data_IF_034535923582
#
_entry.id   IF_034535923582
#
_cell.length_a   1.000
_cell.length_b   1.000
_cell.length_c   1.000
_cell.angle_alpha   90.00
_cell.angle_beta   90.00
_cell.angle_gamma   90.00
#
_symmetry.space_group_name_H-M   'P 1'
#
loop_
_entity.id
_entity.type
_entity.pdbx_description
1 polymer ?
#
# COMPACT_ATOMS: atom_id res chain seq x y z
N UNK A 1 -3.47 18.40 -0.72
CA UNK A 1 -3.28 17.87 0.21
C UNK A 1 -4.32 17.01 1.29
N UNK A 2 -5.48 18.03 1.30
CA UNK A 2 -6.62 17.16 1.91
C UNK A 2 -7.05 15.83 1.51
N UNK A 3 -6.60 15.62 0.17
CA UNK A 3 -7.38 14.47 -0.66
C UNK A 3 -6.44 12.74 -0.08
N UNK A 4 -5.43 13.25 0.36
CA UNK A 4 -4.79 12.23 1.06
C UNK A 4 -5.20 11.73 2.64
N UNK A 5 -6.20 12.40 2.80
CA UNK A 5 -7.14 12.19 4.51
C UNK A 5 -8.20 11.44 3.98
N UNK A 6 -8.62 11.53 3.03
CA UNK A 6 -10.07 10.59 2.79
C UNK A 6 -9.38 9.17 2.66
N UNK A 7 -8.51 9.00 2.35
CA UNK A 7 -8.07 7.20 2.52
C UNK A 7 -7.81 6.86 4.02
N UNK A 8 -8.14 7.36 4.72
CA UNK A 8 -8.73 7.30 6.16
C UNK A 8 -6.80 7.06 7.30
N UNK A 9 -6.22 7.94 6.31
CA UNK A 9 -4.68 7.19 6.60
C UNK A 9 -3.94 8.59 7.80
N UNK A 10 -3.13 7.78 9.09
CA UNK A 10 -2.49 8.85 9.47
C UNK A 10 -1.22 8.70 8.90
N UNK A 11 -0.29 10.15 8.92
CA UNK A 11 0.84 10.30 7.85
C UNK A 11 1.86 10.86 8.98
N UNK A 12 3.11 10.52 9.12
CA UNK A 12 4.32 10.85 10.24
C UNK A 12 4.94 11.03 8.84
N UNK A 13 5.82 11.61 9.27
CA UNK A 13 7.36 12.56 8.44
C UNK A 13 8.27 12.94 8.86
N UNK A 14 9.54 12.12 8.89
CA UNK A 14 10.85 12.34 9.47
C UNK A 14 11.59 12.50 8.48
N UNK A 15 11.99 13.67 8.67
CA UNK A 15 13.28 14.16 7.45
C UNK A 15 14.31 14.16 8.18
N UNK A 16 15.03 13.24 8.01
CA UNK A 16 16.24 13.27 8.08
C UNK A 16 17.80 13.92 7.76
N UNK A 17 17.66 14.16 6.33
CA UNK A 17 18.59 15.50 5.61
C UNK A 17 18.06 16.03 4.66
N UNK A 18 18.23 17.36 4.07
CA UNK A 18 17.73 17.93 3.31
C UNK A 18 17.06 17.29 1.87
N UNK A 19 17.64 16.27 1.05
CA UNK A 19 17.33 15.47 0.24
C UNK A 19 16.26 14.54 0.59
N UNK A 20 16.14 13.70 1.74
CA UNK A 20 15.57 12.22 1.70
C UNK A 20 14.73 12.57 3.13
N UNK A 21 13.72 11.50 3.33
CA UNK A 21 12.48 11.31 3.67
C UNK A 21 12.40 10.14 4.26
N UNK A 22 11.73 9.75 5.31
CA UNK A 22 11.25 8.11 5.65
C UNK A 22 9.55 8.85 6.16
N UNK A 23 8.78 7.87 5.88
CA UNK A 23 7.87 8.11 5.96
C UNK A 23 6.56 6.97 6.02
N UNK A 24 5.77 7.23 7.65
CA UNK A 24 5.13 5.83 7.87
C UNK A 24 3.54 6.00 7.27
N UNK A 25 2.89 5.17 7.29
CA UNK A 25 1.87 5.33 6.03
C UNK A 25 0.69 4.07 6.60
N UNK A 26 -0.19 4.60 7.37
CA UNK A 26 -1.19 3.59 7.43
C UNK A 26 -2.62 3.65 6.61
N UNK A 27 -2.84 2.29 6.22
CA UNK A 27 -3.40 1.88 4.74
C UNK A 27 -4.59 1.46 5.77
N UNK A 28 -5.12 1.06 6.43
CA UNK A 28 -6.32 1.03 7.18
C UNK A 28 -7.34 0.27 6.35
N UNK A 29 -6.26 -0.89 5.58
CA UNK A 29 -7.16 -1.95 4.04
C UNK A 29 -8.43 -2.33 4.49
N UNK A 30 -8.55 -2.58 5.89
CA UNK A 30 -10.22 -3.71 6.55
C UNK A 30 -11.28 -2.49 6.07
N UNK A 31 -10.89 -1.52 6.06
CA UNK A 31 -12.08 -0.13 6.14
C UNK A 31 -12.08 0.31 4.51
N UNK A 32 -11.06 0.44 3.64
CA UNK A 32 -10.99 1.27 2.38
C UNK A 32 -11.34 -0.19 1.25
N UNK A 33 -10.85 -1.19 1.48
CA UNK A 33 -11.17 -2.75 0.70
C UNK A 33 -12.20 -2.81 0.40
N UNK A 34 -12.95 -3.04 -0.62
CA UNK A 34 -14.25 -3.35 -0.21
C UNK A 34 -14.33 -4.75 -0.09
N UNK A 35 -15.23 -5.14 0.49
CA UNK A 35 -15.62 -6.71 0.85
C UNK A 35 -16.07 -7.62 0.11
N UNK A 36 -17.20 -6.74 -0.86
CA UNK A 36 -18.28 -7.47 -1.80
C UNK A 36 -17.81 -7.13 -3.34
N UNK A 37 -18.57 -7.68 -4.02
CA UNK A 37 -18.52 -7.41 -5.50
C UNK A 37 -20.27 -6.98 -6.08
N UNK A 38 -20.40 -6.03 -6.55
CA UNK A 38 -21.75 -5.90 -7.03
C UNK A 38 -21.77 -6.00 -8.49
N UNK A 39 -22.89 -6.79 -9.18
CA UNK A 39 -23.16 -6.87 -10.43
C UNK A 39 -24.64 -6.90 -10.90
N UNK A 40 -24.87 -6.84 -11.95
CA UNK A 40 -26.24 -6.98 -12.59
C UNK A 40 -26.32 -8.75 -13.04
N UNK A 41 -28.20 -9.16 -12.62
CA UNK A 41 -28.56 -10.46 -13.18
C UNK A 41 -29.02 -10.46 -14.20
N UNK A 42 -28.99 -11.20 -15.51
CA UNK A 42 -29.28 -11.10 -16.58
C UNK A 42 -30.93 -10.49 -16.75
N UNK A 43 -31.62 -10.33 -15.81
CA UNK A 43 -33.16 -9.49 -15.68
C UNK A 43 -32.80 -8.30 -15.41
N UNK A 44 -31.54 -7.91 -15.15
CA UNK A 44 -31.22 -6.39 -14.89
C UNK A 44 -30.88 -6.15 -13.33
N UNK A 45 -31.62 -7.13 -12.28
CA UNK A 45 -31.68 -6.71 -10.83
C UNK A 45 -30.02 -6.42 -10.47
N UNK A 46 -29.64 -5.77 -9.29
CA UNK A 46 -28.38 -5.70 -8.56
C UNK A 46 -28.47 -7.13 -7.85
N UNK A 47 -27.02 -7.80 -8.29
CA UNK A 47 -26.44 -8.89 -7.39
C UNK A 47 -25.53 -8.76 -6.56
N UNK A 48 -25.22 -8.81 -5.16
CA UNK A 48 -24.09 -8.51 -3.79
C UNK A 48 -23.61 -9.90 -3.25
N UNK A 49 -22.31 -9.89 -3.62
CA UNK A 49 -21.85 -11.36 -3.53
C UNK A 49 -20.69 -10.91 -2.88
N UNK A 50 -20.05 -11.73 -1.93
CA UNK A 50 -18.98 -11.53 -0.85
C UNK A 50 -17.74 -11.87 -2.06
N UNK A 51 -16.83 -11.09 -2.34
CA UNK A 51 -15.43 -11.44 -2.86
C UNK A 51 -15.05 -12.46 -3.00
N UNK A 52 -14.49 -13.16 -3.87
CA UNK A 52 -13.40 -14.23 -3.23
C UNK A 52 -12.56 -14.11 -2.93
N UNK A 53 -11.35 -14.80 -1.54
CA UNK A 53 -10.90 -14.06 -1.14
C UNK A 53 -9.10 -13.58 -1.64
N UNK A 54 -8.81 -14.53 -2.56
CA UNK A 54 -7.53 -14.02 -3.77
C UNK A 54 -7.73 -12.57 -4.33
N UNK A 55 -9.24 -12.57 -4.80
CA UNK A 55 -9.38 -11.22 -5.59
C UNK A 55 -9.29 -10.00 -4.08
N UNK A 56 -9.89 -10.17 -3.08
CA UNK A 56 -9.44 -9.34 -2.43
C UNK A 56 -8.33 -8.99 -1.88
N UNK A 57 -7.25 -10.11 -1.82
CA UNK A 57 -6.65 -9.52 -1.45
C UNK A 57 -5.49 -8.74 -2.39
N UNK A 58 -5.38 -9.66 -3.82
CA UNK A 58 -4.83 -9.16 -5.27
C UNK A 58 -5.46 -7.50 -5.26
N UNK A 59 -6.80 -6.97 -5.02
CA UNK A 59 -7.12 -5.97 -5.03
C UNK A 59 -6.54 -4.50 -3.56
N UNK A 60 -6.52 -5.71 -2.36
CA UNK A 60 -5.76 -4.99 -1.73
C UNK A 60 -4.21 -4.82 -1.81
N UNK A 61 -3.51 -5.74 -2.37
CA UNK A 61 -2.20 -5.21 -2.81
C UNK A 61 -2.06 -4.19 -3.43
N UNK A 62 -2.53 -3.99 -4.87
CA UNK A 62 -2.75 -2.92 -5.63
C UNK A 62 -3.18 -1.16 -5.34
N UNK A 63 -3.75 -1.64 -4.30
CA UNK A 63 -4.10 -0.41 -3.80
C UNK A 63 -3.17 0.01 -2.43
N UNK A 64 -2.45 -0.98 -1.90
CA UNK A 64 -1.36 -0.57 -1.06
C UNK A 64 -0.30 0.02 -2.07
N UNK A 65 -0.01 -0.77 -2.85
CA UNK A 65 0.95 -0.81 -3.65
C UNK A 65 1.07 0.87 -4.73
N UNK A 66 -0.18 0.88 -5.21
CA UNK A 66 -0.84 2.53 -5.68
C UNK A 66 -0.11 4.04 -4.67
N UNK A 67 -0.73 3.40 -3.44
CA UNK A 67 -0.35 4.60 -2.65
C UNK A 67 0.57 4.73 -2.01
N UNK A 68 1.52 3.67 -2.10
CA UNK A 68 2.86 4.48 -2.20
C UNK A 68 3.69 4.91 -3.70
N UNK A 69 3.45 4.82 -4.59
CA UNK A 69 3.99 5.63 -5.77
C UNK A 69 3.09 6.84 -5.78
N UNK A 70 1.72 6.86 -5.38
CA UNK A 70 1.02 8.10 -5.08
C UNK A 70 2.07 8.78 -4.28
N UNK A 71 2.09 8.49 -3.18
CA UNK A 71 3.27 9.48 -1.94
C UNK A 71 4.70 9.91 -2.80
N UNK A 72 4.88 8.85 -3.24
CA UNK A 72 6.37 9.33 -3.62
C UNK A 72 7.00 10.08 -4.45
N UNK A 73 4.91 10.26 -5.41
CA UNK A 73 5.06 10.82 -6.54
C UNK A 73 4.62 12.53 -6.01
N UNK A 74 4.21 12.54 -5.19
CA UNK A 74 4.05 14.27 -4.38
C UNK A 74 5.18 14.55 -4.07
N UNK A 75 6.93 13.75 -3.55
CA UNK A 75 7.55 14.47 -3.07
C UNK A 75 8.11 14.45 -3.84
N UNK A 76 8.28 15.58 -4.62
CA UNK A 76 9.00 16.35 -6.01
C UNK A 76 10.22 16.84 -5.43
N UNK A 77 10.18 17.23 -3.95
CA UNK A 77 11.91 17.69 -3.77
C UNK A 77 13.02 17.01 -3.08
N UNK A 78 12.85 15.69 -3.22
CA UNK A 78 13.83 14.93 -2.11
C UNK A 78 14.26 13.86 -3.54
N UNK A 79 15.14 13.12 -3.37
CA UNK A 79 16.03 12.52 -4.44
C UNK A 79 15.46 10.92 -4.01
N UNK A 80 15.32 10.44 -2.76
CA UNK A 80 14.31 9.44 -2.54
C UNK A 80 14.23 9.74 -1.27
N UNK A 81 12.71 8.81 -0.97
CA UNK A 81 11.89 8.78 0.11
C UNK A 81 11.85 6.93 0.65
N UNK A 82 11.55 6.60 1.89
CA UNK A 82 12.22 5.58 2.19
C UNK A 82 10.08 5.56 2.84
N UNK A 83 9.44 4.41 2.61
CA UNK A 83 7.85 4.58 2.95
C UNK A 83 7.97 3.17 3.22
N UNK A 84 7.06 3.07 4.87
CA UNK A 84 6.80 2.41 5.75
C UNK A 84 5.33 1.84 5.28
N UNK A 85 4.89 0.82 5.16
CA UNK A 85 3.39 0.99 5.14
C UNK A 85 2.82 0.11 6.31
N UNK A 86 2.16 0.16 6.79
CA UNK A 86 1.56 -0.93 8.50
C UNK A 86 -0.03 -0.45 8.07
N UNK A 87 -0.52 -2.00 8.49
CA UNK A 87 -1.85 -2.14 8.75
C UNK A 87 -2.03 -2.96 10.11
N UNK A 88 -3.12 -3.03 10.09
CA UNK A 88 -3.93 -3.47 11.51
C UNK A 88 -3.96 -5.23 11.01
N UNK A 89 -3.66 -5.90 11.31
CA UNK A 89 -3.34 -7.29 11.47
C UNK A 89 -4.23 -7.87 12.99
N UNK A 90 -5.25 -8.31 12.62
CA UNK A 90 -5.97 -9.26 13.61
C UNK A 90 -5.51 -10.84 13.78
N UNK A 91 -5.06 -10.76 15.35
CA UNK A 91 -4.76 -11.69 16.03
C UNK A 91 -5.64 -13.01 16.45
N UNK A 92 -5.72 -13.94 16.03
CA UNK A 92 -7.14 -14.86 16.60
C UNK A 92 -6.26 -15.66 17.75
N UNK A 93 -5.44 -15.62 17.99
CA UNK A 93 -5.03 -16.10 19.37
C UNK A 93 -5.40 -15.61 20.89
N UNK A 94 -4.66 -14.06 19.92
CA UNK A 94 -4.88 -13.13 21.39
C UNK A 94 -6.47 -12.51 21.21
N UNK A 95 -7.13 -11.99 20.14
CA UNK A 95 -7.94 -11.46 19.52
C UNK A 95 -8.22 -10.09 19.42
N UNK A 96 -6.84 -9.75 19.41
CA UNK A 96 -6.38 -8.34 19.38
C UNK A 96 -5.93 -7.78 18.13
N UNK A 97 -6.19 -6.70 17.08
CA UNK A 97 -5.67 -6.25 16.15
C UNK A 97 -4.29 -5.46 16.17
N UNK A 98 -2.98 -5.87 15.83
CA UNK A 98 -2.29 -4.98 15.87
C UNK A 98 -1.35 -4.50 14.94
N UNK A 99 -1.10 -2.76 14.93
CA UNK A 99 -0.43 -2.66 13.51
C UNK A 99 0.62 -2.96 12.95
N UNK A 100 1.04 -3.55 12.46
CA UNK A 100 2.32 -3.83 11.62
C UNK A 100 2.90 -3.26 10.42
N UNK A 101 3.90 -3.41 9.85
CA UNK A 101 4.49 -3.06 8.35
C UNK A 101 4.43 -4.40 7.76
N UNK A 102 4.08 -3.94 7.09
CA UNK A 102 3.45 -4.60 5.60
C UNK A 102 4.09 -5.13 4.55
N UNK A 103 4.77 -3.84 3.82
CA UNK A 103 5.28 -2.97 2.81
C UNK A 103 6.54 -1.97 3.46
N UNK A 104 8.06 -2.14 3.59
CA UNK A 104 9.02 -1.37 3.27
C UNK A 104 9.38 -1.01 2.01
N UNK A 105 9.64 -0.10 1.15
CA UNK A 105 10.22 0.74 0.53
C UNK A 105 11.28 1.43 -0.05
N UNK A 106 12.29 1.65 -0.74
CA UNK A 106 12.81 2.81 -0.90
C UNK A 106 12.64 3.50 -2.44
N UNK A 107 12.09 3.98 -2.49
CA UNK A 107 11.44 5.20 -3.69
C UNK A 107 12.34 6.44 -4.29
N UNK A 108 13.13 5.80 -5.34
CA UNK A 108 14.16 7.05 -6.02
C UNK A 108 13.42 7.57 -7.30
N UNK A 109 13.49 9.14 -6.76
CA UNK A 109 13.20 9.69 -8.08
C UNK A 109 13.18 10.02 -9.07
N UNK A 110 14.72 9.60 -9.68
CA UNK A 110 15.05 8.94 -10.89
C UNK A 110 14.36 7.79 -11.33
N UNK A 111 13.92 6.79 -10.68
CA UNK A 111 13.48 5.95 -11.20
C UNK A 111 11.80 5.68 -11.50
N UNK A 112 11.58 6.41 -10.38
CA UNK A 112 9.62 6.63 -10.60
C UNK A 112 9.71 7.75 -11.93
N UNK A 113 10.39 8.47 -11.88
CA UNK A 113 10.40 9.18 -13.33
C UNK A 113 10.10 8.67 -14.56
N UNK A 114 10.62 7.49 -14.14
CA UNK A 114 10.90 6.81 -15.46
C UNK A 114 9.65 5.56 -15.96
N UNK A 115 8.86 5.48 -14.80
CA UNK A 115 7.62 4.78 -15.15
C UNK A 115 6.72 5.36 -15.68
N UNK A 116 6.14 4.17 -16.82
CA UNK A 116 5.08 4.65 -17.56
C UNK A 116 3.21 4.65 -16.35
N UNK A 117 3.45 5.21 -15.11
CA UNK A 117 1.89 5.19 -14.18
C UNK A 117 0.75 5.17 -15.29
N UNK A 118 0.53 5.25 -16.14
CA UNK A 118 -0.31 5.66 -16.46
C UNK A 118 -1.35 3.74 -17.41
N UNK A 119 -0.03 2.83 -17.56
CA UNK A 119 -0.48 1.80 -17.71
C UNK A 119 0.72 0.18 -17.00
N UNK A 120 1.04 0.52 -15.66
CA UNK A 120 1.71 0.07 -14.83
C UNK A 120 1.41 -0.73 -13.93
N UNK A 121 1.43 -2.02 -13.80
CA UNK A 121 0.79 -2.66 -12.35
C UNK A 121 1.42 -1.92 -11.12
N UNK A 122 1.33 -1.68 -10.17
CA UNK A 122 1.99 -1.18 -8.97
C UNK A 122 2.31 -2.07 -8.03
N UNK A 123 1.73 -3.38 -8.05
CA UNK A 123 2.32 -4.43 -7.67
C UNK A 123 3.39 -4.94 -8.14
N UNK A 124 3.87 -4.68 -9.66
CA UNK A 124 4.75 -5.02 -10.37
C UNK A 124 5.48 -4.25 -10.17
N UNK A 125 5.40 -2.84 -10.29
CA UNK A 125 6.47 -1.64 -9.97
C UNK A 125 7.17 -1.41 -9.09
N UNK A 126 6.72 -2.54 -7.76
CA UNK A 126 8.09 -2.17 -6.54
C UNK A 126 9.04 -3.36 -6.60
N UNK A 127 8.77 -3.80 -8.10
CA UNK A 127 10.48 -4.68 -8.68
C UNK A 127 11.58 -3.79 -8.92
N UNK A 128 11.25 -2.68 -9.38
CA UNK A 128 12.18 -1.49 -9.75
C UNK A 128 12.76 -0.77 -8.57
N UNK A 129 12.26 -1.35 -7.53
CA UNK A 129 13.09 -0.25 -6.07
C UNK A 129 13.57 -1.11 -5.22
N UNK A 130 14.74 -0.90 -3.87
CA UNK A 130 14.60 -1.75 -3.23
C UNK A 130 13.55 -1.62 -2.14
N UNK A 131 12.90 -3.15 -1.74
CA UNK A 131 11.32 -3.03 -0.70
C UNK A 131 11.77 -4.79 -0.23
N UNK A 132 10.96 -4.62 0.72
CA UNK A 132 11.14 -5.51 1.45
C UNK A 132 9.44 -5.68 1.14
N UNK A 133 8.82 -6.89 1.01
CA UNK A 133 7.27 -6.97 0.95
C UNK A 133 6.93 -8.64 0.91
N UNK A 134 6.31 -8.44 1.61
CA UNK A 134 5.90 -10.51 1.41
C UNK A 134 4.26 -10.93 1.00
N UNK A 135 3.87 -11.35 -0.02
CA UNK A 135 2.19 -11.28 -0.76
C UNK A 135 2.00 -12.72 -0.81
N UNK A 136 1.14 -13.34 -0.62
CA UNK A 136 0.95 -14.58 -0.49
C UNK A 136 -1.10 -14.63 -0.59
N UNK A 137 -1.26 -15.09 -1.96
CA UNK A 137 -2.48 -15.45 -2.53
C UNK A 137 -3.97 -15.56 -2.22
N UNK A 138 -3.80 -16.50 -0.86
CA UNK A 138 -4.30 -17.14 0.53
C UNK A 138 -4.44 -16.31 1.69
N UNK A 139 -3.77 -15.29 1.73
CA UNK A 139 -3.40 -14.54 3.09
C UNK A 139 -3.02 -13.26 3.03
N UNK A 140 -3.20 -12.54 1.42
CA UNK A 140 -2.52 -11.22 1.70
C UNK A 140 -1.11 -10.52 2.05
N UNK A 141 -1.34 -9.51 2.20
CA UNK A 141 0.11 -9.11 2.84
C UNK A 141 0.86 -9.33 4.40
N UNK A 142 1.81 -9.87 4.17
CA UNK A 142 2.63 -10.56 5.25
C UNK A 142 3.37 -9.14 6.06
N UNK A 143 3.29 -9.05 7.47
CA UNK A 143 4.03 -8.92 8.42
C UNK A 143 5.62 -9.11 8.15
N UNK A 144 6.18 -7.44 7.92
CA UNK A 144 8.47 -7.59 6.96
C UNK A 144 8.74 -6.87 8.24
N UNK A 145 9.90 -7.08 7.92
CA UNK A 145 10.84 -6.29 8.51
C UNK A 145 11.06 -4.79 7.97
N UNK A 146 11.08 -3.61 8.34
CA UNK A 146 11.27 -2.46 7.60
C UNK A 146 13.03 -2.58 7.01
N UNK A 147 12.99 -1.80 6.24
CA UNK A 147 14.34 -1.55 5.15
C UNK A 147 15.39 -0.76 6.36
N UNK A 148 16.49 -1.18 6.39
CA UNK A 148 17.71 -0.72 7.45
C UNK A 148 17.80 0.53 6.31
N UNK A 149 17.54 2.11 7.52
CA UNK A 149 18.40 3.54 6.79
C UNK A 149 19.85 3.14 6.45
N UNK A 150 20.30 2.24 5.13
CA UNK A 150 21.52 2.73 4.69
C UNK A 150 22.40 3.77 4.60
N UNK A 151 22.94 4.75 5.58
CA UNK A 151 23.62 5.82 5.00
C UNK A 151 24.66 5.22 3.89
#
# INVERSE_FOLDING_TARGET
MDDLSEFGSGFEFFIEEKSNVEIEFDVHSDTVVPKDIKGLTKTGKLSVNQMPKTQYFDLQQEYICSCVLRIASDMFSIDYVIIHTNDDIFDSSTGHSNKKTILSVKIERRTLNRLNLDTIDCSDAMQNFQHNMKFLKTKGMQPIVKLDNIN
#
